data_IF_416651461269
#
_entry.id   IF_416651461269
#
_cell.length_a   1.000
_cell.length_b   1.000
_cell.length_c   1.000
_cell.angle_alpha   90.00
_cell.angle_beta   90.00
_cell.angle_gamma   90.00
#
_symmetry.space_group_name_H-M   'P 1'
#
loop_
_entity.id
_entity.type
_entity.pdbx_description
1 polymer ?
#
# COMPACT_ATOMS: atom_id res chain seq x y z
N UNK A 1 18.15 20.89 -1.36
CA UNK A 1 16.87 21.74 -0.56
C UNK A 1 16.17 19.74 -0.45
N UNK A 2 15.51 19.98 0.73
CA UNK A 2 14.38 18.23 1.37
C UNK A 2 13.49 18.35 0.57
N UNK A 3 12.52 19.44 0.06
CA UNK A 3 11.38 19.89 -0.25
C UNK A 3 11.53 20.72 -1.51
N UNK A 4 10.46 20.25 -2.76
CA UNK A 4 10.24 21.10 -4.13
C UNK A 4 9.65 21.56 -4.14
N UNK A 5 8.29 21.46 -3.12
CA UNK A 5 6.96 22.29 -3.27
C UNK A 5 6.46 22.16 -1.55
N UNK A 6 5.81 23.01 -1.04
CA UNK A 6 4.72 23.11 0.09
C UNK A 6 3.57 23.38 -0.51
N UNK A 7 2.49 23.16 -0.17
CA UNK A 7 1.13 23.21 -0.34
C UNK A 7 0.60 23.42 1.22
N UNK A 8 -0.09 24.46 1.39
CA UNK A 8 -0.24 24.67 3.44
C UNK A 8 -2.35 25.34 3.17
N UNK A 9 -3.16 24.63 3.73
CA UNK A 9 -4.29 24.87 3.78
C UNK A 9 -4.67 25.15 5.09
N UNK A 10 -5.38 26.13 5.31
CA UNK A 10 -6.02 25.81 6.79
C UNK A 10 -7.95 25.39 7.01
N UNK A 11 -8.32 25.06 5.80
CA UNK A 11 -9.50 24.25 5.23
C UNK A 11 -9.20 23.02 5.17
N UNK A 12 -9.36 21.66 6.17
CA UNK A 12 -9.29 20.02 6.08
C UNK A 12 -9.93 19.72 4.80
N UNK A 13 -10.91 20.55 4.66
CA UNK A 13 -12.17 19.97 3.42
C UNK A 13 -10.93 19.82 1.63
N UNK A 14 -10.07 20.79 1.87
CA UNK A 14 -9.09 20.73 0.82
C UNK A 14 -8.80 19.75 0.52
N UNK A 15 -8.20 18.68 1.67
CA UNK A 15 -7.10 17.55 1.51
C UNK A 15 -7.24 17.08 0.54
N UNK A 16 -8.37 16.38 -0.08
CA UNK A 16 -8.84 15.17 -1.36
C UNK A 16 -8.59 15.92 -2.47
N UNK A 17 -8.82 17.15 -2.48
CA UNK A 17 -8.55 17.96 -3.74
C UNK A 17 -7.03 18.07 -4.01
N UNK A 18 -6.07 18.37 -2.73
CA UNK A 18 -4.35 18.42 -2.69
C UNK A 18 -3.98 17.22 -3.05
N UNK A 19 -4.80 15.82 -2.51
CA UNK A 19 -4.52 14.65 -2.86
C UNK A 19 -4.52 14.57 -4.40
N UNK A 20 -5.48 14.42 -5.07
CA UNK A 20 -5.82 14.56 -6.41
C UNK A 20 -4.84 15.12 -7.48
N UNK A 21 -4.74 16.49 -6.91
CA UNK A 21 -4.29 17.62 -7.63
C UNK A 21 -2.93 17.69 -7.57
N UNK A 22 -2.24 17.62 -6.83
CA UNK A 22 -1.03 17.73 -6.03
C UNK A 22 -0.02 16.43 -5.97
N UNK A 23 -0.68 15.14 -5.45
CA UNK A 23 0.03 14.27 -5.15
C UNK A 23 0.82 14.14 -4.13
N UNK A 24 0.83 14.41 -3.05
CA UNK A 24 1.79 15.07 -1.71
C UNK A 24 2.37 13.59 -1.52
N UNK A 25 3.74 13.89 -1.28
CA UNK A 25 4.45 12.62 -0.75
C UNK A 25 4.30 12.46 1.08
N UNK A 26 4.33 14.32 1.64
CA UNK A 26 3.87 13.50 2.76
C UNK A 26 2.79 14.77 2.91
N UNK A 27 2.04 14.22 4.34
CA UNK A 27 0.55 15.08 4.57
C UNK A 27 0.95 15.32 6.06
N UNK A 28 0.88 16.47 6.32
CA UNK A 28 0.92 17.29 7.44
C UNK A 28 -0.18 17.59 7.98
N UNK A 29 -0.37 16.46 8.93
CA UNK A 29 -1.76 17.22 9.44
C UNK A 29 -1.99 17.42 10.73
N UNK A 30 -2.40 18.73 11.30
CA UNK A 30 -2.68 19.31 12.09
C UNK A 30 -3.57 18.36 13.37
N UNK A 31 -3.61 18.21 14.66
CA UNK A 31 -4.52 17.52 15.30
C UNK A 31 -5.89 17.83 14.95
N UNK A 32 -5.81 19.52 15.94
CA UNK A 32 -6.68 20.31 16.01
C UNK A 32 -6.80 21.47 15.17
N UNK A 33 -8.08 21.16 13.87
CA UNK A 33 -8.40 22.25 13.19
C UNK A 33 -9.52 23.28 13.98
N UNK A 34 -10.33 23.03 14.34
CA UNK A 34 -11.66 23.70 15.33
C UNK A 34 -10.89 24.30 16.56
N UNK A 35 -11.40 25.69 17.36
CA UNK A 35 -10.44 26.22 17.91
C UNK A 35 -11.47 25.91 19.36
N UNK A 36 -12.56 24.91 19.46
CA UNK A 36 -13.08 24.16 20.38
C UNK A 36 -12.66 22.67 20.15
N UNK A 37 -11.92 22.02 19.65
CA UNK A 37 -11.66 20.69 19.92
C UNK A 37 -9.87 20.36 20.30
N UNK A 38 -9.98 20.66 21.31
CA UNK A 38 -9.62 19.45 22.69
C UNK A 38 -8.89 18.61 22.22
N UNK A 39 -10.02 17.48 21.85
CA UNK A 39 -10.43 16.09 21.73
C UNK A 39 -9.30 15.68 20.63
N UNK A 40 -9.15 16.23 19.69
CA UNK A 40 -8.38 15.38 18.26
C UNK A 40 -9.25 14.61 17.27
N UNK A 41 -10.21 14.72 17.93
CA UNK A 41 -11.13 13.64 16.90
C UNK A 41 -10.87 13.79 15.58
N UNK A 42 -11.47 15.51 15.23
CA UNK A 42 -11.05 15.81 14.00
C UNK A 42 -9.98 15.14 12.63
N UNK A 43 -8.73 15.63 13.67
CA UNK A 43 -7.58 14.59 12.83
C UNK A 43 -7.66 12.95 12.78
N UNK A 44 -7.84 12.65 13.40
CA UNK A 44 -8.51 11.27 13.21
C UNK A 44 -9.07 10.93 12.37
N UNK A 45 -10.33 11.68 12.16
CA UNK A 45 -11.07 11.27 11.10
C UNK A 45 -10.91 11.60 9.91
N UNK A 46 -10.01 12.87 9.52
CA UNK A 46 -9.32 13.10 8.44
C UNK A 46 -8.22 12.22 8.25
N UNK A 47 -7.39 11.71 9.06
CA UNK A 47 -6.51 10.33 8.96
C UNK A 47 -7.18 9.52 8.37
N UNK A 48 -8.16 8.75 8.62
CA UNK A 48 -9.21 7.89 8.05
C UNK A 48 -9.78 7.91 6.72
N UNK A 49 -10.08 9.01 6.76
CA UNK A 49 -10.45 9.79 5.10
C UNK A 49 -9.23 9.27 4.19
N UNK A 50 -7.79 9.91 4.11
CA UNK A 50 -6.78 10.00 3.51
C UNK A 50 -6.66 8.57 3.19
N UNK A 51 -6.11 7.70 4.22
CA UNK A 51 -6.14 6.38 4.31
C UNK A 51 -6.91 5.56 3.57
N UNK A 52 -8.50 5.71 3.65
CA UNK A 52 -9.10 5.49 2.40
C UNK A 52 -8.87 5.57 1.23
N UNK A 53 -8.75 6.60 0.92
CA UNK A 53 -8.45 7.48 -0.24
C UNK A 53 -7.11 6.85 -1.04
N UNK A 54 -5.67 6.55 0.00
CA UNK A 54 -4.66 6.31 -0.86
C UNK A 54 -4.10 5.74 0.70
N UNK A 55 -4.08 4.46 0.74
CA UNK A 55 -3.59 3.52 1.81
C UNK A 55 -2.56 3.55 2.20
N UNK A 56 -1.53 4.09 0.89
CA UNK A 56 0.15 4.20 0.94
C UNK A 56 0.48 5.62 1.42
N UNK A 57 -0.31 6.64 1.44
CA UNK A 57 -0.57 7.75 1.99
C UNK A 57 0.78 8.02 3.26
N UNK A 58 1.68 9.30 3.35
CA UNK A 58 2.37 8.97 4.59
C UNK A 58 2.01 10.49 5.58
N UNK A 59 1.47 10.14 6.52
CA UNK A 59 0.58 11.05 7.27
C UNK A 59 1.16 10.81 8.51
N UNK A 60 1.96 12.40 8.61
CA UNK A 60 2.65 12.79 10.12
C UNK A 60 1.80 13.78 10.85
N UNK A 61 0.77 13.71 12.33
CA UNK A 61 0.21 14.43 12.54
C UNK A 61 1.82 15.83 13.51
N UNK A 62 0.57 16.79 13.54
CA UNK A 62 1.28 18.13 14.12
C UNK A 62 0.37 18.28 15.87
N UNK A 63 1.01 18.42 16.79
CA UNK A 63 0.66 18.09 17.95
C UNK A 63 0.77 19.54 18.58
N UNK A 64 0.31 20.17 19.74
CA UNK A 64 0.11 20.84 20.21
C UNK A 64 0.59 20.63 21.78
N UNK A 65 0.60 19.57 22.27
CA UNK A 65 0.77 18.35 23.58
C UNK A 65 1.94 17.47 23.37
N UNK A 66 2.54 17.10 24.03
CA UNK A 66 3.11 15.56 23.70
C UNK A 66 2.42 14.46 24.71
N UNK A 67 0.71 14.73 24.17
CA UNK A 67 0.27 13.67 24.55
C UNK A 67 0.32 12.31 24.22
N UNK A 68 1.01 11.33 25.13
CA UNK A 68 1.59 9.70 24.75
C UNK A 68 0.75 9.12 24.26
N UNK A 69 -0.76 8.98 25.06
CA UNK A 69 -1.89 8.23 24.80
C UNK A 69 -2.73 8.70 22.96
N UNK A 70 -2.65 9.94 22.93
CA UNK A 70 -3.14 10.26 21.72
C UNK A 70 -2.03 10.01 20.13
N UNK A 71 -0.65 10.47 20.76
CA UNK A 71 0.76 9.64 19.50
C UNK A 71 0.50 8.23 19.66
N UNK A 72 0.28 7.41 20.66
CA UNK A 72 0.11 6.41 20.58
C UNK A 72 -1.18 5.37 19.54
N UNK A 73 -2.62 6.67 19.83
CA UNK A 73 -3.80 6.15 19.09
C UNK A 73 -3.73 6.69 17.53
N UNK A 74 -2.53 7.71 17.20
CA UNK A 74 -2.71 8.25 15.91
C UNK A 74 -1.46 7.19 15.37
N UNK A 75 -0.44 6.88 15.92
CA UNK A 75 0.18 5.33 15.20
C UNK A 75 -0.55 3.95 15.13
N UNK A 76 -1.49 3.92 16.13
CA UNK A 76 -2.19 2.55 15.43
C UNK A 76 -3.51 3.12 14.83
N UNK A 77 -3.86 4.39 14.36
CA UNK A 77 -4.67 4.82 13.70
C UNK A 77 -4.32 4.39 11.80
N UNK A 78 -2.70 4.54 11.84
CA UNK A 78 -2.34 4.31 10.47
C UNK A 78 -1.59 5.81 10.44
N UNK A 79 -1.06 6.96 11.15
CA UNK A 79 -0.59 7.52 11.23
C UNK A 79 1.07 6.87 11.31
N UNK A 80 2.20 7.80 10.53
CA UNK A 80 3.82 7.20 10.49
C UNK A 80 4.52 7.69 11.66
N UNK A 81 3.92 8.71 12.28
CA UNK A 81 5.08 9.63 13.25
C UNK A 81 3.76 11.12 13.64
N UNK A 82 4.32 11.70 14.64
CA UNK A 82 3.99 12.87 15.32
C UNK A 82 5.35 13.76 15.62
N UNK A 83 4.90 15.43 15.39
CA UNK A 83 5.49 16.49 15.31
C UNK A 83 5.09 17.05 16.76
N UNK A 84 5.56 17.68 17.95
CA UNK A 84 5.44 18.61 19.15
C UNK A 84 5.46 19.72 18.48
N UNK A 85 4.50 20.80 18.79
CA UNK A 85 4.84 22.08 18.65
C UNK A 85 5.07 22.45 20.07
N UNK A 86 6.28 23.30 20.44
CA UNK A 86 7.08 23.88 19.70
C UNK A 86 8.04 22.51 18.78
N UNK A 87 8.20 22.61 17.80
CA UNK A 87 9.09 21.97 16.79
C UNK A 87 11.11 22.29 17.32
N UNK A 88 11.93 21.30 17.44
CA UNK A 88 13.18 21.30 16.85
C UNK A 88 13.47 21.02 15.44
N UNK A 89 14.47 21.99 14.80
CA UNK A 89 14.31 22.04 13.33
C UNK A 89 14.66 20.54 12.60
N UNK A 90 16.26 19.99 13.50
CA UNK A 90 16.53 18.68 13.61
C UNK A 90 15.63 17.37 13.77
N UNK A 91 15.05 17.85 14.67
CA UNK A 91 14.06 16.41 14.70
C UNK A 91 13.01 16.76 13.93
N UNK A 92 12.49 17.47 13.69
CA UNK A 92 11.78 18.00 12.25
C UNK A 92 11.96 17.52 11.03
N UNK A 93 13.39 17.78 10.52
CA UNK A 93 14.45 17.15 9.36
C UNK A 93 14.12 15.56 9.26
N UNK A 94 14.81 15.18 10.56
CA UNK A 94 15.45 13.89 10.36
C UNK A 94 13.53 13.05 10.35
N UNK A 95 12.28 13.28 11.05
CA UNK A 95 11.34 12.83 11.02
C UNK A 95 11.00 12.24 9.20
N UNK A 96 10.52 13.95 8.53
CA UNK A 96 10.08 14.26 7.45
C UNK A 96 10.90 13.43 6.60
N UNK A 97 12.93 13.33 6.86
CA UNK A 97 13.20 12.42 5.82
C UNK A 97 13.56 10.53 5.81
N UNK A 98 13.07 10.54 7.24
CA UNK A 98 12.35 8.89 7.33
C UNK A 98 11.10 8.60 6.76
N UNK A 99 10.30 9.86 6.98
CA UNK A 99 9.20 9.65 6.12
C UNK A 99 8.73 9.91 4.50
N UNK A 100 10.24 10.54 3.85
CA UNK A 100 10.37 10.46 2.57
C UNK A 100 10.52 9.24 1.94
N UNK A 101 11.78 8.45 2.36
CA UNK A 101 11.98 7.24 2.38
C UNK A 101 10.90 6.24 2.61
N UNK A 102 10.75 6.01 3.64
CA UNK A 102 8.88 5.03 3.59
C UNK A 102 8.22 5.03 2.58
N UNK A 103 8.10 6.74 1.79
CA UNK A 103 7.04 6.96 1.06
C UNK A 103 7.59 6.16 -0.50
N UNK A 104 8.91 6.47 -0.22
CA UNK A 104 9.59 6.12 -1.96
C UNK A 104 9.53 4.54 -1.88
N UNK A 105 9.80 3.77 -0.73
CA UNK A 105 9.90 2.29 -0.11
C UNK A 105 8.25 1.65 -0.92
N UNK A 106 7.79 2.29 -0.56
CA UNK A 106 6.25 1.94 -0.61
C UNK A 106 5.38 2.33 -1.95
N UNK A 107 6.10 3.14 -3.01
CA UNK A 107 6.02 3.14 -4.13
C UNK A 107 6.71 2.31 -4.80
N UNK A 108 7.85 2.36 -4.72
CA UNK A 108 8.79 0.70 -5.34
C UNK A 108 7.95 -0.34 -4.99
N UNK A 109 7.74 -0.63 -3.98
CA UNK A 109 7.07 -1.97 -3.50
C UNK A 109 5.71 -2.23 -4.56
N UNK A 110 5.30 -1.20 -4.98
CA UNK A 110 3.35 -1.07 -5.48
C UNK A 110 3.94 -1.62 -6.73
N UNK A 111 4.94 -0.24 -7.52
CA UNK A 111 5.33 -0.72 -8.83
C UNK A 111 6.04 -2.02 -9.67
N UNK A 112 6.81 -2.48 -8.14
CA UNK A 112 7.26 -4.03 -8.71
C UNK A 112 6.34 -4.92 -8.69
N UNK A 113 5.25 -4.48 -7.89
CA UNK A 113 4.32 -5.61 -7.08
C UNK A 113 3.18 -5.46 -8.57
N UNK A 114 3.23 -4.80 -9.46
CA UNK A 114 2.40 -4.24 -10.71
C UNK A 114 3.08 -5.05 -12.24
N UNK A 115 4.62 -4.64 -11.75
CA UNK A 115 5.60 -5.28 -12.90
C UNK A 115 5.47 -6.67 -12.81
N UNK A 116 5.96 -7.64 -11.49
CA UNK A 116 5.51 -8.78 -11.40
C UNK A 116 4.00 -9.09 -11.79
N UNK A 117 3.37 -8.73 -11.46
CA UNK A 117 1.39 -9.10 -11.98
C UNK A 117 1.52 -9.20 -13.70
N UNK A 118 2.07 -8.05 -14.42
CA UNK A 118 1.82 -8.10 -15.93
C UNK A 118 2.69 -8.77 -16.61
N UNK A 119 3.97 -9.02 -15.70
CA UNK A 119 4.72 -10.45 -16.26
C UNK A 119 4.00 -11.95 -15.69
N UNK A 120 3.42 -12.10 -14.85
CA UNK A 120 2.12 -13.05 -14.73
C UNK A 120 0.75 -12.74 -15.19
N UNK A 121 0.35 -12.34 -15.70
CA UNK A 121 -0.43 -11.71 -16.76
C UNK A 121 -0.98 -13.12 -16.93
N UNK A 122 -2.43 -13.40 -16.71
CA UNK A 122 -2.68 -14.74 -16.74
C UNK A 122 -2.73 -14.50 -18.83
N UNK A 123 -1.46 -15.87 -19.36
CA UNK A 123 -1.87 -16.41 -20.61
C UNK A 123 -3.61 -16.35 -20.89
N UNK A 124 -4.10 -15.64 -21.83
CA UNK A 124 -5.55 -15.97 -21.98
C UNK A 124 -5.70 -17.52 -22.06
N UNK A 125 -6.03 -17.89 -20.99
CA UNK A 125 -6.56 -19.32 -20.53
C UNK A 125 -5.66 -20.04 -21.25
N UNK A 126 -4.40 -20.67 -20.86
CA UNK A 126 -4.42 -22.07 -21.06
C UNK A 126 -4.66 -23.41 -21.77
N UNK A 127 -5.85 -23.27 -22.49
CA UNK A 127 -6.38 -24.27 -23.17
C UNK A 127 -5.17 -25.41 -23.37
N UNK A 128 -5.51 -26.39 -22.75
CA UNK A 128 -4.52 -27.61 -22.85
C UNK A 128 -5.74 -28.51 -23.70
N UNK A 129 -5.59 -28.74 -24.84
CA UNK A 129 -6.10 -29.14 -25.85
C UNK A 129 -5.43 -30.78 -26.20
N UNK A 130 -6.17 -31.61 -25.72
CA UNK A 130 -6.01 -33.02 -26.13
C UNK A 130 -7.04 -33.74 -25.53
N UNK A 131 -7.24 -35.13 -26.47
CA UNK A 131 -8.66 -35.47 -25.98
C UNK A 131 -8.23 -37.23 -25.97
N UNK A 132 -6.67 -37.56 -25.60
CA UNK A 132 -6.16 -38.80 -25.19
C UNK A 132 -6.35 -39.31 -23.77
N UNK A 133 -6.94 -40.64 -23.47
CA UNK A 133 -7.06 -40.67 -22.17
C UNK A 133 -6.07 -40.48 -21.37
N UNK A 134 -4.73 -40.14 -21.70
CA UNK A 134 -4.02 -39.67 -20.62
C UNK A 134 -4.03 -38.63 -20.91
N UNK A 135 -4.16 -37.46 -21.71
CA UNK A 135 -3.76 -36.02 -21.26
C UNK A 135 -5.98 -35.65 -20.66
N UNK A 136 -6.50 -35.92 -20.98
CA UNK A 136 -8.02 -35.93 -19.91
C UNK A 136 -7.62 -36.53 -18.63
N UNK A 137 -7.03 -37.45 -18.06
CA UNK A 137 -6.90 -37.66 -16.62
C UNK A 137 -6.03 -36.58 -16.18
N UNK A 138 -4.99 -36.09 -16.45
CA UNK A 138 -3.68 -35.06 -16.31
C UNK A 138 -5.01 -33.81 -16.30
N UNK A 139 -5.76 -33.17 -17.53
CA UNK A 139 -6.99 -32.02 -16.89
C UNK A 139 -7.72 -32.27 -15.99
N UNK A 140 -8.09 -33.39 -15.98
CA UNK A 140 -8.68 -33.97 -14.43
C UNK A 140 -8.28 -33.29 -13.13
N UNK A 141 -6.79 -34.14 -13.34
CA UNK A 141 -6.16 -33.87 -12.09
C UNK A 141 -5.84 -32.49 -11.81
N UNK A 142 -5.53 -31.22 -12.85
CA UNK A 142 -5.37 -30.00 -12.72
C UNK A 142 -6.73 -29.72 -12.32
N UNK A 143 -7.70 -29.98 -12.50
CA UNK A 143 -8.46 -28.85 -12.07
C UNK A 143 -8.93 -29.61 -10.65
N UNK A 144 -8.83 -30.72 -10.02
CA UNK A 144 -9.03 -31.15 -8.64
C UNK A 144 -8.08 -30.32 -7.91
N UNK A 145 -6.78 -30.05 -7.95
CA UNK A 145 -5.62 -29.31 -7.57
C UNK A 145 -5.49 -27.60 -7.73
N UNK A 146 -6.15 -27.46 -8.64
CA UNK A 146 -6.37 -25.56 -9.05
C UNK A 146 -6.95 -25.17 -8.00
N UNK A 147 -7.07 -24.83 -6.84
CA UNK A 147 -7.54 -24.23 -5.90
C UNK A 147 -7.43 -24.62 -4.24
N UNK A 148 -6.27 -25.21 -4.36
CA UNK A 148 -5.20 -25.88 -3.30
C UNK A 148 -4.33 -25.20 -3.09
N UNK A 149 -3.78 -25.10 -1.25
CA UNK A 149 -3.01 -24.26 -1.12
C UNK A 149 -1.57 -25.57 -1.04
N UNK A 150 -1.63 -26.66 -1.99
CA UNK A 150 -1.00 -27.77 -1.96
C UNK A 150 0.62 -27.16 -2.72
N UNK A 151 2.08 -27.82 -2.31
CA UNK A 151 3.38 -27.84 -2.78
C UNK A 151 3.19 -28.91 -3.95
N UNK A 152 3.06 -28.47 -5.70
CA UNK A 152 3.00 -29.60 -6.76
C UNK A 152 4.01 -29.72 -7.20
N UNK A 153 4.80 -31.19 -7.39
CA UNK A 153 5.68 -31.21 -8.43
C UNK A 153 5.70 -32.17 -9.15
N UNK A 154 5.98 -31.24 -10.59
CA UNK A 154 5.77 -31.76 -11.89
C UNK A 154 6.40 -32.34 -12.43
N UNK A 155 6.50 -34.17 -12.54
CA UNK A 155 7.82 -34.30 -13.19
C UNK A 155 7.30 -34.90 -14.64
N UNK A 156 8.41 -35.01 -15.77
CA UNK A 156 8.41 -35.27 -17.48
C UNK A 156 9.24 -35.56 -17.81
N UNK A 157 9.84 -36.18 -19.41
CA UNK A 157 10.70 -35.79 -19.86
C UNK A 157 11.05 -34.37 -20.23
N UNK A 158 12.14 -33.64 -21.22
CA UNK A 158 11.68 -32.19 -21.85
C UNK A 158 11.40 -32.29 -22.97
N UNK A 159 10.47 -31.30 -23.13
CA UNK A 159 9.79 -30.98 -24.29
C UNK A 159 7.77 -31.38 -23.63
N UNK A 160 7.74 -32.33 -22.95
CA UNK A 160 6.28 -33.05 -22.48
C UNK A 160 5.20 -31.42 -22.15
N UNK A 161 5.60 -30.35 -22.27
CA UNK A 161 4.92 -29.12 -21.50
C UNK A 161 4.42 -28.96 -20.28
N UNK A 162 5.53 -29.30 -19.46
CA UNK A 162 5.35 -29.28 -18.25
C UNK A 162 5.04 -27.54 -17.79
N UNK A 163 5.77 -26.95 -18.66
CA UNK A 163 5.11 -25.14 -18.43
C UNK A 163 3.96 -24.61 -18.68
N UNK A 164 3.03 -25.64 -19.48
CA UNK A 164 1.79 -25.73 -19.60
C UNK A 164 1.02 -26.15 -18.65
N UNK A 165 1.57 -26.79 -18.37
CA UNK A 165 0.44 -27.59 -16.66
C UNK A 165 0.87 -26.54 -15.63
N UNK A 166 2.40 -25.88 -15.24
CA UNK A 166 2.42 -25.91 -14.05
C UNK A 166 1.57 -24.41 -14.44
N UNK A 167 1.53 -23.41 -15.40
CA UNK A 167 0.57 -22.68 -15.35
C UNK A 167 -0.60 -23.06 -16.04
N UNK A 168 -1.78 -23.86 -15.80
CA UNK A 168 -2.88 -23.96 -16.17
C UNK A 168 -3.53 -24.62 -14.71
N UNK A 169 -1.85 -24.88 -13.75
CA UNK A 169 -3.06 -25.05 -11.79
C UNK A 169 -2.64 -23.70 -11.09
N UNK A 170 -1.67 -22.82 -11.76
CA UNK A 170 -2.03 -21.49 -11.36
C UNK A 170 -2.52 -20.69 -11.55
N UNK A 171 -3.77 -21.14 -12.61
CA UNK A 171 -5.22 -19.96 -12.58
C UNK A 171 -5.92 -20.47 -11.73
#
# INVERSE_FOLDING_TARGET
>A
PYVEKIKVTTSPARIEYFMDNFNPDIILLDMNFSRDASSGQEGFLWLEKILQKDPQAVVLFITAYADTEKAVKAIRAGAIDFIPKPWETEKLLATISSAIRLRQTRTEVVALKEQLTALSAPDEGVEIIGESPAILEVIHTIKKISGTDANILLLGENGTGKDLIARAIYQ
#
